data_IF_259882022601
#
_entry.id   IF_259882022601
#
_cell.length_a   1.000
_cell.length_b   1.000
_cell.length_c   1.000
_cell.angle_alpha   90.00
_cell.angle_beta   90.00
_cell.angle_gamma   90.00
#
_symmetry.space_group_name_H-M   'P 1'
#
loop_
_entity.id
_entity.type
_entity.pdbx_description
1 polymer ?
#
# COMPACT_ATOMS: atom_id res chain seq x y z
N UNK A 1 -11.21 23.14 5.35
CA UNK A 1 -10.27 23.11 3.90
C UNK A 1 -9.53 22.37 4.74
N UNK A 2 -9.62 21.20 4.30
CA UNK A 2 -8.74 19.76 4.77
C UNK A 2 -7.63 20.10 3.87
N UNK A 3 -6.30 20.65 3.91
CA UNK A 3 -5.09 20.35 3.53
C UNK A 3 -4.83 18.99 3.59
N UNK A 4 -4.63 18.12 3.15
CA UNK A 4 -3.90 16.75 3.25
C UNK A 4 -2.43 18.01 2.55
N UNK A 5 -1.38 17.61 3.80
CA UNK A 5 -0.21 18.21 4.06
C UNK A 5 0.61 17.46 2.91
N UNK A 6 1.34 18.57 1.81
CA UNK A 6 2.08 17.94 0.74
C UNK A 6 2.76 16.99 1.12
N UNK A 7 3.33 16.32 2.46
CA UNK A 7 3.93 14.98 3.01
C UNK A 7 3.00 14.28 2.99
N UNK A 8 1.42 14.18 3.36
CA UNK A 8 0.76 13.21 3.42
C UNK A 8 0.21 12.68 1.54
N UNK A 9 0.54 13.53 0.81
CA UNK A 9 0.11 13.38 -0.49
C UNK A 9 1.05 12.74 -1.23
N UNK A 10 2.05 12.86 -0.68
CA UNK A 10 3.98 12.01 -0.86
C UNK A 10 3.74 11.27 -0.71
N UNK A 11 3.50 11.19 0.56
CA UNK A 11 3.19 9.65 1.19
C UNK A 11 2.22 8.35 0.64
N UNK A 12 1.02 8.90 0.31
CA UNK A 12 -0.08 8.29 -0.04
C UNK A 12 0.79 7.77 -1.66
N UNK A 13 1.26 8.69 -2.41
CA UNK A 13 1.74 8.62 -4.13
C UNK A 13 2.51 7.68 -3.75
N UNK A 14 3.62 7.41 -2.96
CA UNK A 14 4.73 5.87 -2.78
C UNK A 14 3.97 4.72 -2.29
N UNK A 15 3.21 5.07 -1.44
CA UNK A 15 2.51 3.58 -1.09
C UNK A 15 1.81 2.92 -2.30
N UNK A 16 0.93 3.88 -3.20
CA UNK A 16 0.37 3.47 -4.05
C UNK A 16 1.19 2.92 -5.27
N UNK A 17 2.49 3.31 -5.60
CA UNK A 17 3.86 2.63 -6.25
C UNK A 17 4.08 1.47 -5.46
N UNK A 18 4.04 1.35 -4.20
CA UNK A 18 4.74 -0.11 -3.64
C UNK A 18 3.78 -1.03 -3.58
N UNK A 19 2.31 -0.96 -3.43
CA UNK A 19 0.78 -1.77 -4.26
C UNK A 19 1.14 -2.08 -5.80
N UNK A 20 1.14 -1.18 -6.28
CA UNK A 20 1.41 -1.77 -7.82
C UNK A 20 2.46 -2.62 -7.87
N UNK A 21 3.76 -2.48 -7.20
CA UNK A 21 4.89 -3.02 -7.74
C UNK A 21 4.54 -4.45 -6.61
N UNK A 22 4.23 -4.33 -5.71
CA UNK A 22 4.02 -5.57 -4.68
C UNK A 22 2.77 -6.96 -5.60
N UNK A 23 1.74 -6.16 -6.29
CA UNK A 23 0.90 -7.06 -7.20
C UNK A 23 1.39 -7.55 -8.40
N UNK A 24 2.73 -6.76 -9.01
CA UNK A 24 3.17 -7.18 -10.75
C UNK A 24 4.68 -7.84 -10.62
N UNK A 25 5.34 -7.58 -9.31
CA UNK A 25 6.97 -8.22 -9.02
C UNK A 25 6.77 -9.03 -7.66
N UNK A 26 7.48 -10.06 -7.52
CA UNK A 26 7.93 -10.78 -6.89
C UNK A 26 9.50 -10.43 -5.73
N UNK A 27 9.38 -9.08 -5.95
CA UNK A 27 10.60 -8.27 -5.42
C UNK A 27 10.44 -8.42 -3.88
N UNK A 28 11.41 -8.73 -2.98
CA UNK A 28 11.45 -9.44 -1.81
C UNK A 28 10.84 -7.73 -0.96
N UNK A 29 9.76 -7.80 0.15
CA UNK A 29 8.87 -6.52 0.35
C UNK A 29 10.17 -5.22 1.04
N UNK A 30 11.03 -5.79 1.64
CA UNK A 30 12.14 -5.09 1.80
C UNK A 30 12.90 -4.13 0.90
N UNK A 31 12.89 -4.70 -0.65
CA UNK A 31 13.36 -3.56 -1.31
C UNK A 31 12.34 -2.78 -1.91
N UNK A 32 11.22 -3.61 -2.17
CA UNK A 32 9.98 -2.42 -2.88
C UNK A 32 9.91 -0.98 -1.41
N UNK A 33 10.07 -1.34 0.03
CA UNK A 33 9.86 -0.54 0.93
C UNK A 33 11.08 0.46 0.49
N UNK A 34 12.37 0.29 0.22
CA UNK A 34 13.42 0.85 0.20
C UNK A 34 13.24 2.11 -0.88
N UNK A 35 12.67 1.33 -1.73
CA UNK A 35 12.91 1.89 -3.24
C UNK A 35 11.49 3.03 -3.47
N UNK A 36 10.91 3.11 -2.41
CA UNK A 36 9.83 4.14 -2.42
C UNK A 36 10.43 4.42 -1.23
N UNK A 37 11.14 4.91 -0.57
CA UNK A 37 11.55 5.73 0.49
C UNK A 37 11.49 5.81 1.50
N UNK A 38 11.00 4.75 2.26
CA UNK A 38 11.12 4.31 3.68
C UNK A 38 12.33 4.00 3.95
N UNK A 39 12.86 4.24 5.26
CA UNK A 39 14.33 3.82 6.25
C UNK A 39 13.84 2.37 6.52
N UNK A 40 13.23 1.63 6.85
CA UNK A 40 12.92 0.49 7.64
C UNK A 40 11.59 -0.08 7.07
N UNK A 41 11.74 -1.52 7.24
CA UNK A 41 10.11 -2.49 6.82
C UNK A 41 9.06 -2.04 7.83
N UNK A 42 9.61 -2.13 8.92
CA UNK A 42 8.67 -2.05 10.32
C UNK A 42 8.27 -0.68 9.87
N UNK A 43 8.07 0.35 9.28
CA UNK A 43 7.25 1.65 9.33
C UNK A 43 6.88 1.51 7.98
N UNK A 44 6.88 1.27 7.24
CA UNK A 44 6.94 0.76 5.97
C UNK A 44 5.44 -0.15 6.18
N UNK A 45 5.34 -1.30 6.92
CA UNK A 45 4.35 -2.22 7.24
C UNK A 45 3.17 -1.67 8.06
N UNK A 46 3.76 -0.92 8.85
CA UNK A 46 2.56 0.30 9.43
C UNK A 46 1.91 0.96 9.07
N UNK A 47 2.85 1.75 7.79
CA UNK A 47 1.80 2.70 7.15
C UNK A 47 0.78 1.94 5.94
N UNK A 48 1.96 1.29 5.20
CA UNK A 48 0.90 0.71 4.52
C UNK A 48 -0.38 0.27 4.82
N UNK A 49 -0.27 -0.51 5.80
CA UNK A 49 -1.35 -1.45 6.87
C UNK A 49 -2.31 -0.25 7.06
N UNK A 50 -2.21 1.04 7.54
CA UNK A 50 -3.24 2.01 7.64
C UNK A 50 -3.61 2.75 6.54
N UNK A 51 -2.84 2.43 5.05
CA UNK A 51 -3.64 2.97 4.13
C UNK A 51 -4.61 2.06 3.87
N UNK A 52 -3.95 0.78 3.25
CA UNK A 52 -4.55 -0.29 2.43
C UNK A 52 -5.58 -1.30 3.31
N UNK A 53 -5.49 -0.97 4.60
CA UNK A 53 -6.29 -1.96 5.72
C UNK A 53 -5.76 -3.55 5.48
N UNK A 54 -4.49 -3.87 5.22
CA UNK A 54 -3.71 -5.17 5.13
C UNK A 54 -2.15 -4.94 4.81
N UNK A 55 -1.43 -6.06 5.90
CA UNK A 55 0.73 -5.69 5.31
C UNK A 55 0.29 -6.33 4.05
N UNK A 56 1.61 -5.73 3.22
CA UNK A 56 2.20 -5.94 2.21
C UNK A 56 2.16 -7.71 2.12
N UNK A 57 2.83 -8.51 2.37
CA UNK A 57 2.55 -9.24 1.83
C UNK A 57 1.32 -10.07 2.17
N UNK A 58 0.19 -9.57 3.01
CA UNK A 58 -1.05 -10.19 2.09
C UNK A 58 -1.54 -9.42 1.23
N UNK A 59 -1.49 -8.60 0.91
CA UNK A 59 -1.89 -8.14 -0.63
C UNK A 59 -1.14 -8.34 -1.69
N UNK A 60 0.16 -8.42 -1.32
CA UNK A 60 0.74 -9.39 -2.44
C UNK A 60 0.26 -11.01 -2.93
N UNK A 61 -0.05 -11.65 -1.36
CA UNK A 61 -0.67 -13.25 -1.41
C UNK A 61 -2.51 -12.71 -1.99
N UNK A 62 -3.17 -11.92 -2.76
CA UNK A 62 -4.27 -11.12 -3.23
C UNK A 62 -5.37 -11.29 -1.91
N UNK A 63 -4.79 -11.38 -0.79
CA UNK A 63 -5.67 -10.84 0.28
C UNK A 63 -6.05 -8.91 0.02
N UNK A 64 -6.51 -8.86 -0.92
CA UNK A 64 -7.40 -7.14 -1.18
C UNK A 64 -8.31 -7.39 -0.15
N UNK A 65 -8.74 -6.24 0.82
CA UNK A 65 -9.84 -6.26 1.65
C UNK A 65 -11.22 -6.33 0.35
N UNK A 66 -11.90 -7.43 0.60
CA UNK A 66 -13.21 -7.49 -0.10
C UNK A 66 -13.48 -6.43 -0.48
N UNK A 67 -12.99 -6.00 -2.69
CA UNK A 67 -14.02 -4.97 -3.13
C UNK A 67 -15.37 -5.18 -2.66
N UNK A 68 -16.14 -4.70 -1.79
CA UNK A 68 -17.27 -4.61 -1.70
C UNK A 68 -18.26 -3.79 -2.87
N UNK A 69 -17.96 -4.57 -4.31
CA UNK A 69 -18.67 -4.04 -5.41
C UNK A 69 -19.08 -5.52 -5.70
N UNK A 70 -19.64 -6.59 -4.80
CA UNK A 70 -20.69 -7.31 -4.79
C UNK A 70 -21.75 -6.70 -4.66
N UNK A 71 -22.09 -5.87 -4.70
CA UNK A 71 -23.46 -4.67 -4.53
C UNK A 71 -23.51 -3.89 -5.77
N UNK A 72 -23.91 -4.77 -6.61
CA UNK A 72 -25.34 -4.33 -7.95
C UNK A 72 -25.76 -5.53 -8.21
N UNK A 73 -26.96 -5.76 -8.12
CA UNK A 73 -28.25 -6.68 -9.20
C UNK A 73 -28.40 -5.55 -9.93
N UNK A 74 -28.40 -6.19 -11.54
CA UNK A 74 -29.18 -6.03 -12.35
C UNK A 74 -28.68 -7.22 -13.66
#
# INVERSE_FOLDING_TARGET
>A
MTGVTLHQWLLRSRLRDAARRLAAARDPITAVALDVGFRDLSNFVRTFRAEFGVSPGRYRAGAYPPSTSALSPA
#
